data_IF_110831769540
#
_entry.id   IF_110831769540
#
_cell.length_a   1.000
_cell.length_b   1.000
_cell.length_c   1.000
_cell.angle_alpha   90.00
_cell.angle_beta   90.00
_cell.angle_gamma   90.00
#
_symmetry.space_group_name_H-M   'P 1'
#
loop_
_entity.id
_entity.type
_entity.pdbx_description
1 polymer ?
#
# COMPACT_ATOMS: atom_id res chain seq x y z
N UNK A 1 -9.62 10.73 -4.98
CA UNK A 1 -10.93 10.29 -5.62
C UNK A 1 -10.86 8.77 -4.51
N UNK A 2 -11.87 8.10 -3.80
CA UNK A 2 -11.58 7.28 -3.31
C UNK A 2 -11.91 5.69 -4.43
N UNK A 3 -10.96 5.27 -4.74
CA UNK A 3 -11.11 3.85 -5.35
C UNK A 3 -11.19 2.73 -4.27
N UNK A 4 -12.17 2.04 -4.26
CA UNK A 4 -12.73 0.80 -3.58
C UNK A 4 -12.42 0.86 -1.96
N UNK A 5 -12.68 2.36 -1.19
CA UNK A 5 -12.90 2.50 0.39
C UNK A 5 -10.91 3.16 0.51
N UNK A 6 -10.24 3.30 -0.67
CA UNK A 6 -8.81 3.69 -0.07
C UNK A 6 -8.41 5.05 -0.83
N UNK A 7 -8.11 5.81 -0.62
CA UNK A 7 -7.20 6.79 -0.67
C UNK A 7 -5.36 6.81 -0.63
N UNK A 8 -4.61 6.95 -1.85
CA UNK A 8 -3.38 7.63 -2.25
C UNK A 8 -3.21 8.98 -1.89
N UNK A 9 -2.88 9.29 -0.81
CA UNK A 9 -2.01 10.56 -0.15
C UNK A 9 -1.51 11.40 -0.79
N UNK A 10 0.07 10.34 -0.88
CA UNK A 10 1.07 11.47 -0.98
C UNK A 10 2.12 10.17 -1.24
N UNK A 11 2.91 10.68 -2.45
CA UNK A 11 4.39 9.96 -2.89
C UNK A 11 5.64 10.19 -1.16
N UNK A 12 6.46 9.63 -0.95
CA UNK A 12 7.37 9.60 0.36
C UNK A 12 8.65 9.52 -0.70
N UNK A 13 9.11 10.80 -0.44
CA UNK A 13 10.26 10.58 -1.28
C UNK A 13 11.60 10.25 -0.77
N UNK A 14 11.76 10.24 0.78
CA UNK A 14 13.09 10.14 1.46
C UNK A 14 12.53 8.95 2.29
N UNK A 15 12.58 8.10 2.07
CA UNK A 15 11.76 6.76 3.10
C UNK A 15 12.94 5.91 3.22
N UNK A 16 13.35 4.97 4.10
CA UNK A 16 13.60 3.89 4.46
C UNK A 16 13.00 2.68 4.87
N UNK A 17 12.96 1.68 4.05
CA UNK A 17 12.18 0.36 4.51
C UNK A 17 12.65 -0.33 5.99
N UNK A 18 13.42 -0.18 6.35
CA UNK A 18 13.60 -0.65 7.45
C UNK A 18 12.79 -0.08 9.02
N UNK A 19 12.29 1.38 9.18
CA UNK A 19 11.56 1.82 9.35
C UNK A 19 9.98 1.12 9.72
N UNK A 20 9.82 0.61 8.28
CA UNK A 20 8.35 -0.08 7.94
C UNK A 20 8.51 -1.67 8.40
N UNK A 21 7.16 -1.88 9.07
CA UNK A 21 7.33 -2.85 8.97
C UNK A 21 5.92 -3.84 7.85
N UNK A 22 6.36 -5.00 6.87
CA UNK A 22 5.74 -5.56 6.20
C UNK A 22 4.00 -5.62 6.75
N UNK A 23 3.34 -5.01 6.72
CA UNK A 23 1.69 -5.41 6.69
C UNK A 23 1.66 -6.95 6.80
N UNK A 24 1.44 -7.23 5.45
CA UNK A 24 1.66 -8.81 5.15
C UNK A 24 2.23 -9.03 4.21
N UNK A 25 2.37 -10.02 4.15
CA UNK A 25 3.34 -11.00 3.30
C UNK A 25 2.55 -11.59 2.53
N UNK A 26 1.49 -11.20 1.48
CA UNK A 26 0.68 -11.24 0.68
C UNK A 26 1.41 -11.05 -0.67
N UNK A 27 1.80 -12.30 -1.45
CA UNK A 27 1.84 -12.25 -2.97
C UNK A 27 0.51 -11.84 -3.65
N UNK A 28 0.08 -10.69 -4.54
CA UNK A 28 -0.70 -10.37 -5.08
C UNK A 28 -0.44 -11.22 -6.35
N UNK A 29 -1.14 -12.14 -7.25
CA UNK A 29 -1.22 -11.71 -8.76
C UNK A 29 -1.33 -11.05 -9.35
N UNK A 30 -1.12 -9.62 -9.54
CA UNK A 30 -0.99 -8.70 -9.95
C UNK A 30 0.56 -8.04 -10.38
N UNK A 31 1.28 -8.70 -8.93
CA UNK A 31 2.65 -8.39 -8.93
C UNK A 31 3.16 -8.64 -7.85
N UNK A 32 4.39 -9.84 -8.15
CA UNK A 32 5.06 -10.07 -6.69
C UNK A 32 5.84 -8.80 -6.23
N UNK A 33 6.07 -7.63 -7.01
CA UNK A 33 6.78 -6.51 -6.59
C UNK A 33 6.47 -5.36 -5.71
N UNK A 34 5.42 -5.98 -5.25
CA UNK A 34 4.37 -4.88 -4.47
C UNK A 34 3.90 -4.89 -3.53
N UNK A 35 4.21 -4.31 -2.36
CA UNK A 35 4.44 -4.85 -0.99
C UNK A 35 3.50 -3.36 -0.03
N UNK A 36 2.82 -3.95 1.06
CA UNK A 36 2.52 -2.98 1.44
C UNK A 36 3.08 -2.57 3.04
N UNK A 37 2.86 -1.81 3.34
CA UNK A 37 3.98 -2.07 5.34
C UNK A 37 3.46 -0.67 5.75
N UNK A 38 3.26 -0.72 6.75
CA UNK A 38 2.76 0.22 8.11
C UNK A 38 3.94 0.25 8.72
N UNK A 39 4.14 1.88 9.19
CA UNK A 39 4.81 2.32 9.97
C UNK A 39 4.74 2.44 11.85
N UNK A 40 5.36 1.94 12.56
CA UNK A 40 5.36 1.77 14.15
C UNK A 40 4.05 3.13 14.48
N UNK A 41 3.65 3.72 15.12
CA UNK A 41 2.73 4.30 15.63
C UNK A 41 1.90 5.51 14.34
N UNK A 42 1.59 4.94 13.14
CA UNK A 42 1.01 5.60 12.12
C UNK A 42 -0.07 5.31 11.77
N UNK A 43 -1.06 6.01 11.65
CA UNK A 43 -2.29 5.31 10.93
C UNK A 43 -2.40 5.10 9.70
N UNK A 44 -1.46 5.26 8.83
CA UNK A 44 -1.13 5.05 7.36
C UNK A 44 -0.48 3.78 6.85
N UNK A 45 -0.85 3.68 5.62
CA UNK A 45 -0.38 2.32 5.04
C UNK A 45 0.42 2.82 4.24
N UNK A 46 1.54 2.02 3.68
CA UNK A 46 2.43 2.72 2.97
C UNK A 46 2.36 1.43 1.41
N UNK A 47 2.17 1.72 0.42
CA UNK A 47 2.64 0.88 -0.77
C UNK A 47 3.59 1.44 -1.39
N UNK A 48 4.81 -0.19 -1.47
CA UNK A 48 6.00 0.36 -1.79
C UNK A 48 5.99 -0.69 -3.23
N UNK A 49 6.36 0.03 -3.95
CA UNK A 49 6.36 -0.42 -5.71
C UNK A 49 8.21 -0.77 -5.77
N UNK A 50 8.88 -1.90 -5.84
CA UNK A 50 9.67 -2.39 -5.36
C UNK A 50 10.60 -2.20 -6.92
N UNK A 51 10.09 -2.43 -7.91
CA UNK A 51 10.45 -2.39 -9.31
C UNK A 51 11.00 -0.88 -9.95
N UNK A 52 10.23 0.15 -9.18
CA UNK A 52 10.32 1.76 -9.42
C UNK A 52 10.90 2.22 -8.06
N UNK A 53 11.03 1.54 -7.02
CA UNK A 53 11.44 2.22 -5.82
C UNK A 53 10.71 3.44 -5.33
N UNK A 54 9.34 3.29 -5.32
CA UNK A 54 8.74 4.78 -4.91
C UNK A 54 7.85 3.69 -3.92
N UNK A 55 7.59 4.88 -2.51
CA UNK A 55 6.23 4.43 -1.54
C UNK A 55 5.75 5.32 -1.99
N UNK A 56 4.23 4.59 -1.42
CA UNK A 56 3.10 5.44 -1.89
C UNK A 56 2.51 5.51 -0.33
N UNK A 57 2.14 6.83 0.49
CA UNK A 57 1.06 6.49 1.55
C UNK A 57 -0.42 6.15 0.86
N UNK A 58 -0.89 5.74 1.88
CA UNK A 58 -2.47 5.55 1.20
C UNK A 58 -3.07 5.25 3.02
N UNK A 59 -4.15 6.08 2.88
CA UNK A 59 -5.13 5.98 3.83
C UNK A 59 -6.43 4.66 3.87
N UNK A 60 -6.68 4.01 4.63
CA UNK A 60 -7.82 3.18 4.52
C UNK A 60 -9.16 3.59 5.24
N UNK A 61 -10.33 3.81 5.24
CA UNK A 61 -11.40 4.34 5.68
C UNK A 61 -11.80 3.30 6.57
N UNK A 62 -11.31 1.94 6.45
CA UNK A 62 -11.63 0.73 7.63
C UNK A 62 -10.43 -0.12 7.40
N UNK A 63 -9.10 0.09 8.26
CA UNK A 63 -7.92 -0.40 8.29
C UNK A 63 -8.06 -1.88 8.37
N UNK A 64 -9.33 -2.00 9.63
CA UNK A 64 -9.76 -3.94 9.76
C UNK A 64 -10.14 -4.49 8.10
N UNK A 65 -10.40 -3.74 7.33
CA UNK A 65 -10.39 -4.53 6.12
C UNK A 65 -9.23 -4.91 5.43
N UNK A 66 -8.42 -4.10 5.53
CA UNK A 66 -7.03 -4.50 4.75
C UNK A 66 -6.54 -6.11 5.27
N UNK A 67 -7.12 -6.62 6.17
CA UNK A 67 -6.81 -7.78 6.79
C UNK A 67 -7.27 -9.20 5.94
N UNK A 68 -7.99 -8.70 4.74
CA UNK A 68 -8.08 -9.87 4.10
C UNK A 68 -7.23 -9.72 3.05
N UNK A 69 -6.95 -10.95 1.57
CA UNK A 69 -6.54 -11.04 0.37
C UNK A 69 -6.67 -10.25 -0.61
N UNK A 70 -8.51 -10.24 -0.19
CA UNK A 70 -8.93 -9.28 -1.44
C UNK A 70 -8.63 -8.24 -1.22
N UNK A 71 -8.77 -7.47 0.10
CA UNK A 71 -8.71 -6.08 -0.11
C UNK A 71 -7.54 -5.53 -0.23
N UNK A 72 -6.40 -6.33 -0.08
CA UNK A 72 -5.04 -6.20 -0.44
C UNK A 72 -4.94 -5.87 -2.07
N UNK A 73 -5.80 -7.11 -2.78
CA UNK A 73 -5.32 -6.92 -4.21
C UNK A 73 -6.89 -5.52 -4.33
N UNK A 74 -7.44 -5.10 -4.10
CA UNK A 74 -8.40 -3.63 -4.46
C UNK A 74 -7.48 -2.74 -4.45
N UNK A 75 -6.67 -2.63 -3.15
CA UNK A 75 -5.67 -1.73 -2.56
C UNK A 75 -4.69 -1.56 -4.05
N UNK A 76 -4.49 -3.07 -4.81
CA UNK A 76 -3.31 -3.26 -6.05
C UNK A 76 -4.16 -2.55 -7.00
N UNK A 77 -5.23 -2.74 -7.54
CA UNK A 77 -5.69 -2.62 -8.33
C UNK A 77 -6.21 -0.95 -8.24
N UNK A 78 -6.20 -0.33 -7.27
CA UNK A 78 -6.54 0.99 -7.14
C UNK A 78 -5.12 1.72 -7.48
N UNK A 79 -3.84 1.14 -7.33
CA UNK A 79 -2.69 1.80 -7.19
C UNK A 79 -2.69 1.64 -9.18
N UNK A 80 -2.44 0.70 -9.78
CA UNK A 80 -2.34 0.55 -10.61
C UNK A 80 -3.71 1.20 -11.83
N UNK A 81 -4.91 1.64 -11.26
CA UNK A 81 -5.58 2.09 -12.02
C UNK A 81 -5.53 3.90 -12.27
N UNK A 82 -5.01 4.43 -11.51
CA UNK A 82 -4.52 5.56 -10.46
C UNK A 82 -3.55 6.11 -11.67
N UNK A 83 -2.61 5.03 -12.46
CA UNK A 83 -1.49 5.64 -13.16
C UNK A 83 -0.69 6.61 -12.64
N UNK A 84 0.18 6.29 -11.17
CA UNK A 84 0.99 7.44 -10.83
C UNK A 84 2.12 6.58 -11.02
#
# INVERSE_FOLDING_TARGET
>A
MSLYGYTFLAEVEDFDIEDYIAYMDWRSAAGPHIKIYIKEGSIFFYLHDELKDRLFQLSAINPSKLKTKEAFEDVIKAYLLTKL
#
